data_IF_706707409658
#
_entry.id   IF_706707409658
#
_cell.length_a   1.000
_cell.length_b   1.000
_cell.length_c   1.000
_cell.angle_alpha   90.00
_cell.angle_beta   90.00
_cell.angle_gamma   90.00
#
_symmetry.space_group_name_H-M   'P 1'
#
loop_
_entity.id
_entity.type
_entity.pdbx_description
1 polymer ?
#
# COMPACT_ATOMS: atom_id res chain seq x y z
N UNK A 1 3.26 -1.03 -20.79
CA UNK A 1 2.25 -1.52 -21.12
C UNK A 1 2.10 -3.05 -21.93
N UNK A 2 2.45 -4.00 -21.49
CA UNK A 2 2.07 -5.55 -21.48
C UNK A 2 3.25 -5.80 -20.28
N UNK A 3 2.27 -6.92 -19.36
CA UNK A 3 1.08 -7.55 -19.37
C UNK A 3 1.08 -7.58 -17.73
N UNK A 4 -0.05 -6.72 -16.93
CA UNK A 4 -0.88 -6.71 -16.23
C UNK A 4 -2.04 -7.66 -16.82
N UNK A 5 -2.00 -9.07 -16.95
CA UNK A 5 -3.21 -9.88 -17.12
C UNK A 5 -3.53 -9.75 -16.19
N UNK A 6 -4.98 -9.33 -16.18
CA UNK A 6 -5.90 -9.53 -15.25
C UNK A 6 -6.24 -11.02 -14.95
N UNK A 7 -5.87 -11.45 -13.45
CA UNK A 7 -5.97 -12.70 -13.05
C UNK A 7 -7.69 -12.57 -13.10
N UNK A 8 -8.39 -13.76 -13.92
CA UNK A 8 -10.04 -13.52 -14.36
C UNK A 8 -10.71 -13.34 -12.77
N UNK A 9 -11.56 -12.30 -12.60
CA UNK A 9 -11.97 -12.09 -11.21
C UNK A 9 -13.18 -12.74 -11.25
N UNK A 10 -13.30 -14.12 -11.84
CA UNK A 10 -14.30 -14.75 -11.64
C UNK A 10 -14.49 -16.07 -11.02
N UNK A 11 -13.60 -16.19 -9.84
CA UNK A 11 -12.97 -16.95 -8.92
C UNK A 11 -13.83 -16.69 -7.68
N UNK A 12 -14.92 -15.24 -6.92
CA UNK A 12 -15.14 -15.46 -5.88
C UNK A 12 -16.53 -15.18 -5.81
N UNK A 13 -17.53 -16.27 -6.05
CA UNK A 13 -19.01 -15.77 -6.01
C UNK A 13 -19.15 -16.54 -4.37
N UNK A 14 -19.02 -15.79 -3.32
CA UNK A 14 -18.99 -16.57 -1.77
C UNK A 14 -19.98 -15.28 -1.38
N UNK A 15 -21.59 -15.94 -1.21
CA UNK A 15 -22.68 -14.84 -0.76
C UNK A 15 -22.59 -15.25 0.84
N UNK A 16 -21.63 -13.90 0.84
CA UNK A 16 -21.68 -13.48 1.93
C UNK A 16 -21.84 -11.93 2.69
N UNK A 17 -21.71 -11.32 3.65
CA UNK A 17 -22.25 -10.18 3.43
C UNK A 17 -21.53 -9.01 3.06
N UNK A 18 -21.59 -8.48 1.83
CA UNK A 18 -20.91 -7.16 1.54
C UNK A 18 -20.60 -6.28 1.72
N UNK A 19 -21.45 -6.37 3.72
CA UNK A 19 -21.15 -5.62 4.87
C UNK A 19 -19.84 -5.36 5.34
N UNK A 20 -18.86 -6.31 4.62
CA UNK A 20 -17.80 -6.72 6.01
C UNK A 20 -16.43 -6.00 5.40
N UNK A 21 -16.43 -5.41 3.96
CA UNK A 21 -15.41 -4.35 3.78
C UNK A 21 -16.04 -3.04 4.21
N UNK A 22 -17.55 -2.45 3.93
CA UNK A 22 -17.46 -1.41 4.97
C UNK A 22 -17.72 -1.92 6.30
N UNK A 23 -17.87 -2.55 7.27
CA UNK A 23 -17.73 -2.82 8.54
C UNK A 23 -16.22 -2.77 9.14
N UNK A 24 -15.50 -3.24 7.92
CA UNK A 24 -14.09 -2.77 8.32
C UNK A 24 -13.56 -1.77 8.32
N UNK A 25 -14.14 -1.15 7.37
CA UNK A 25 -13.35 0.68 7.21
C UNK A 25 -14.31 1.28 7.99
N UNK A 26 -15.10 0.79 8.69
CA UNK A 26 -16.26 1.59 10.43
C UNK A 26 -15.41 0.92 11.27
N UNK A 27 -14.98 0.15 11.61
CA UNK A 27 -14.26 -0.28 12.73
C UNK A 27 -12.43 0.41 12.41
N UNK A 28 -12.13 0.47 11.72
CA UNK A 28 -10.58 1.80 11.41
C UNK A 28 -10.94 2.79 11.68
N UNK A 29 -12.09 3.59 10.88
CA UNK A 29 -12.35 4.63 11.67
C UNK A 29 -12.12 4.37 13.43
N UNK A 30 -12.47 4.11 14.17
CA UNK A 30 -12.56 4.15 15.28
C UNK A 30 -11.25 4.03 16.05
N UNK A 31 -9.94 3.87 15.54
CA UNK A 31 -8.73 3.47 16.05
C UNK A 31 -8.11 4.67 16.55
N UNK A 32 -8.20 5.50 17.94
CA UNK A 32 -7.82 6.14 18.77
C UNK A 32 -6.78 6.17 19.20
N UNK A 33 -5.30 6.32 17.68
CA UNK A 33 -4.11 6.40 18.29
C UNK A 33 -3.31 7.07 17.24
N UNK A 34 -2.52 8.35 17.65
CA UNK A 34 -1.82 9.08 16.66
C UNK A 34 -0.81 8.61 15.88
N UNK A 35 -0.12 7.56 16.56
CA UNK A 35 0.76 7.03 15.99
C UNK A 35 0.36 5.74 14.74
N UNK A 36 -1.21 5.30 14.82
CA UNK A 36 -1.20 4.45 13.60
C UNK A 36 -1.14 4.56 12.26
N UNK A 37 -1.59 6.03 11.90
CA UNK A 37 -1.17 6.18 10.84
C UNK A 37 0.65 6.46 10.72
N UNK A 38 1.27 6.77 11.14
CA UNK A 38 2.82 6.25 11.04
C UNK A 38 3.23 5.29 10.99
N UNK A 39 2.54 4.10 12.03
CA UNK A 39 2.87 2.34 11.38
C UNK A 39 1.99 1.85 10.18
N UNK A 40 0.84 2.87 9.68
CA UNK A 40 0.41 2.32 8.46
C UNK A 40 1.34 2.56 7.33
N UNK A 41 2.07 3.97 7.56
CA UNK A 41 2.71 4.27 6.47
C UNK A 41 4.08 3.91 6.61
N UNK A 42 4.72 3.17 7.84
CA UNK A 42 6.03 2.56 7.51
C UNK A 42 5.69 1.36 6.78
N UNK A 43 4.51 0.65 6.83
CA UNK A 43 4.31 -0.94 6.42
C UNK A 43 3.89 -0.99 4.93
N UNK A 44 3.56 0.53 4.56
CA UNK A 44 3.42 0.58 3.21
C UNK A 44 4.67 0.81 2.47
N UNK A 45 5.58 1.39 3.07
CA UNK A 45 6.74 2.41 2.78
C UNK A 45 7.70 0.64 2.86
N UNK A 46 7.66 -0.13 3.95
CA UNK A 46 8.43 -1.32 4.19
C UNK A 46 8.07 -2.53 2.58
N UNK A 47 6.85 -2.39 2.82
CA UNK A 47 5.91 -3.30 0.66
C UNK A 47 6.40 -2.65 0.07
N UNK A 48 6.39 -1.35 -0.06
CA UNK A 48 7.04 -1.16 -1.81
C UNK A 48 8.38 -1.18 -2.24
N UNK A 49 9.34 -1.35 -1.41
CA UNK A 49 10.61 -1.42 -1.00
C UNK A 49 10.86 -2.88 -1.08
N UNK A 50 10.55 -3.48 -0.37
CA UNK A 50 10.40 -5.15 -0.18
C UNK A 50 9.95 -5.84 -1.56
N UNK A 51 8.99 -5.72 -2.24
CA UNK A 51 8.35 -5.91 -3.47
C UNK A 51 8.97 -5.56 -4.48
N UNK A 52 9.84 -4.50 -5.03
CA UNK A 52 10.82 -3.90 -5.50
C UNK A 52 12.08 -4.82 -5.61
N UNK A 53 12.71 -4.61 -4.32
CA UNK A 53 13.90 -5.31 -4.01
C UNK A 53 13.61 -6.95 -4.30
N UNK A 54 12.72 -7.49 -4.22
CA UNK A 54 12.31 -9.09 -4.34
C UNK A 54 12.42 -9.15 -5.94
N UNK A 55 11.35 -8.74 -6.41
CA UNK A 55 11.72 -8.49 -7.60
C UNK A 55 13.27 -8.20 -8.44
N UNK A 56 13.73 -7.43 -7.92
CA UNK A 56 15.23 -7.30 -8.85
C UNK A 56 15.70 -8.39 -8.18
N UNK A 57 15.83 -8.99 -7.13
CA UNK A 57 16.74 -9.86 -6.77
C UNK A 57 16.01 -11.32 -7.27
N UNK A 58 14.92 -11.86 -7.26
CA UNK A 58 14.71 -13.38 -7.40
C UNK A 58 13.67 -13.55 -8.98
N UNK A 59 12.84 -12.17 -9.39
CA UNK A 59 12.43 -11.99 -10.53
C UNK A 59 13.48 -11.79 -12.12
N UNK A 60 14.64 -11.49 -11.71
CA UNK A 60 15.77 -10.59 -12.77
C UNK A 60 14.83 -9.40 -13.18
N UNK A 61 14.03 -8.72 -12.13
CA UNK A 61 12.95 -8.27 -13.28
C UNK A 61 13.91 -6.27 -13.34
N UNK A 62 14.19 -5.54 -14.57
CA UNK A 62 15.01 -4.49 -14.22
C UNK A 62 13.61 -3.29 -14.41
N UNK A 63 13.54 -2.98 -13.18
CA UNK A 63 12.92 -1.54 -12.78
C UNK A 63 13.19 -0.97 -13.86
N UNK A 64 11.47 -0.77 -14.56
CA UNK A 64 11.58 0.61 -15.40
C UNK A 64 11.56 2.05 -14.70
N UNK A 65 11.80 2.66 -15.86
CA UNK A 65 12.00 4.35 -15.24
C UNK A 65 10.37 4.50 -14.71
N UNK A 66 9.64 4.30 -14.92
CA UNK A 66 8.24 4.16 -14.79
C UNK A 66 8.32 4.28 -12.49
N UNK A 67 8.86 2.33 -12.86
CA UNK A 67 8.99 1.73 -11.74
C UNK A 67 9.25 2.37 -10.67
N UNK A 68 10.45 2.97 -11.01
CA UNK A 68 11.47 3.67 -9.96
C UNK A 68 10.65 5.40 -10.11
N UNK A 69 10.27 5.89 -10.06
CA UNK A 69 9.15 7.02 -10.44
C UNK A 69 7.69 6.77 -9.67
N UNK A 70 7.52 5.42 -9.52
CA UNK A 70 6.17 5.61 -8.81
C UNK A 70 6.80 4.91 -7.34
N UNK A 71 7.76 4.19 -7.18
CA UNK A 71 8.22 3.78 -5.76
C UNK A 71 8.57 5.17 -5.10
N UNK A 72 9.64 5.88 -5.89
CA UNK A 72 10.09 7.22 -5.40
C UNK A 72 8.45 8.28 -4.72
N UNK A 73 7.82 7.89 -5.67
CA UNK A 73 6.45 8.99 -5.14
C UNK A 73 5.81 8.26 -3.83
N UNK A 74 5.73 7.07 -3.79
CA UNK A 74 5.21 6.32 -2.75
C UNK A 74 5.99 6.61 -1.14
N UNK A 75 7.17 6.54 -1.96
CA UNK A 75 8.31 6.55 -0.51
C UNK A 75 8.27 8.03 -0.08
N UNK A 76 8.11 8.94 -0.77
CA UNK A 76 7.91 10.49 -0.47
C UNK A 76 6.36 10.62 0.31
N UNK A 77 5.60 9.77 -0.33
CA UNK A 77 4.35 9.64 0.42
C UNK A 77 4.46 9.46 2.30
N UNK A 78 5.05 7.95 2.05
CA UNK A 78 5.68 7.77 3.49
C UNK A 78 6.28 8.75 4.15
N UNK A 79 7.00 9.59 4.00
CA UNK A 79 8.07 9.98 4.01
C UNK A 79 7.44 11.19 5.27
N UNK A 80 6.44 12.14 3.88
CA UNK A 80 5.54 12.99 4.41
C UNK A 80 4.21 12.68 5.48
N UNK A 81 3.40 11.66 5.31
CA UNK A 81 3.45 10.77 6.92
C UNK A 81 4.00 10.48 8.45
N UNK A 82 5.07 10.65 8.14
CA UNK A 82 6.17 10.47 9.01
C UNK A 82 6.70 11.47 9.54
N UNK A 83 7.46 12.52 8.56
CA UNK A 83 7.52 13.70 9.12
C UNK A 83 6.73 14.57 9.33
N UNK A 84 5.56 14.75 8.53
CA UNK A 84 4.70 15.72 8.64
C UNK A 84 4.36 16.53 9.99
N UNK A 85 4.81 17.68 10.64
CA UNK A 85 4.48 18.25 12.00
C UNK A 85 3.12 18.51 11.97
N UNK A 86 2.49 17.83 13.08
CA UNK A 86 1.11 18.41 13.01
C UNK A 86 1.36 19.79 13.79
N UNK A 87 1.55 20.81 13.25
CA UNK A 87 1.37 21.84 13.37
C UNK A 87 0.39 22.77 14.03
N UNK A 88 0.26 22.58 15.41
CA UNK A 88 -1.53 22.57 16.05
C UNK A 88 -1.22 22.36 17.40
N UNK A 89 -0.31 21.43 18.17
CA UNK A 89 -0.68 21.62 19.78
C UNK A 89 0.12 23.16 20.40
#
# INVERSE_FOLDING_TARGET
MREIRCAPYTAQPRPGPRHSLGAYGFVATFQPDPHFGRILAAYGGVFVAGSLAWGMIFDGFRPDRWDIAGSLICLLGVAVIMFAPRSGA
#
